data_IF_521061028216
#
_entry.id   IF_521061028216
#
_cell.length_a   1.000
_cell.length_b   1.000
_cell.length_c   1.000
_cell.angle_alpha   90.00
_cell.angle_beta   90.00
_cell.angle_gamma   90.00
#
_symmetry.space_group_name_H-M   'P 1'
#
loop_
_entity.id
_entity.type
_entity.pdbx_description
1 polymer ?
#
# COMPACT_ATOMS: atom_id res chain seq x y z
N UNK A 1 14.89 -10.10 -20.48
CA UNK A 1 14.24 -10.74 -20.15
C UNK A 1 13.26 -9.19 -20.34
N UNK A 2 12.22 -9.39 -21.24
CA UNK A 2 11.24 -8.58 -21.62
C UNK A 2 10.14 -8.18 -20.78
N UNK A 3 9.39 -7.13 -20.75
CA UNK A 3 8.20 -7.10 -20.09
C UNK A 3 6.91 -8.21 -19.95
N UNK A 4 7.22 -8.21 -21.16
CA UNK A 4 6.13 -9.76 -20.88
C UNK A 4 6.48 -11.24 -20.25
N UNK A 5 7.62 -11.46 -20.12
CA UNK A 5 8.50 -11.96 -19.79
C UNK A 5 8.11 -12.11 -18.25
N UNK A 6 8.01 -11.01 -17.70
CA UNK A 6 8.33 -10.87 -16.22
C UNK A 6 6.72 -10.70 -16.53
N UNK A 7 5.51 -10.05 -16.45
CA UNK A 7 4.15 -10.53 -16.55
C UNK A 7 3.55 -11.72 -16.79
N UNK A 8 4.28 -12.69 -17.41
CA UNK A 8 3.76 -13.96 -17.79
C UNK A 8 4.03 -14.93 -16.43
N UNK A 9 5.42 -14.35 -16.04
CA UNK A 9 5.77 -15.46 -14.65
C UNK A 9 4.92 -15.23 -13.57
N UNK A 10 5.09 -13.27 -13.55
CA UNK A 10 3.94 -13.07 -12.71
C UNK A 10 2.61 -13.40 -12.23
N UNK A 11 1.86 -14.11 -13.29
CA UNK A 11 0.70 -14.34 -13.38
C UNK A 11 1.11 -15.21 -13.37
N UNK A 12 1.91 -16.61 -13.71
CA UNK A 12 1.75 -18.26 -13.16
C UNK A 12 2.23 -18.46 -11.54
N UNK A 13 3.25 -17.18 -11.11
CA UNK A 13 3.17 -17.44 -9.69
C UNK A 13 1.58 -17.09 -8.74
N UNK A 14 1.18 -16.02 -9.82
CA UNK A 14 -0.12 -15.71 -8.67
C UNK A 14 -1.15 -17.11 -9.00
N UNK A 15 -1.14 -17.81 -10.16
CA UNK A 15 -2.13 -19.14 -10.46
C UNK A 15 -1.54 -20.14 -9.18
N UNK A 16 -0.44 -20.30 -8.99
CA UNK A 16 0.17 -21.24 -8.30
C UNK A 16 -0.22 -20.62 -6.87
N UNK A 17 -0.08 -19.85 -6.39
CA UNK A 17 -0.01 -19.52 -5.08
C UNK A 17 -1.82 -19.69 -4.76
N UNK A 18 -2.39 -19.31 -5.62
CA UNK A 18 -4.07 -19.75 -5.50
C UNK A 18 -4.17 -20.96 -5.41
N UNK A 19 -3.82 -21.52 -6.11
CA UNK A 19 -4.21 -22.95 -6.54
C UNK A 19 -3.91 -23.71 -4.83
N UNK A 20 -2.55 -23.86 -5.04
CA UNK A 20 -1.65 -24.96 -3.86
C UNK A 20 -1.66 -24.44 -2.98
N UNK A 21 -1.52 -22.70 -2.06
CA UNK A 21 -0.76 -22.35 -0.85
C UNK A 21 -2.20 -21.66 0.07
N UNK A 22 -2.25 -22.38 1.11
CA UNK A 22 -3.13 -22.23 1.91
C UNK A 22 -3.31 -20.13 2.39
N UNK A 23 -3.43 -19.87 1.43
CA UNK A 23 -3.41 -18.12 1.59
C UNK A 23 -4.34 -17.45 0.69
N UNK A 24 -5.11 -16.84 1.33
CA UNK A 24 -5.76 -15.61 0.32
C UNK A 24 -4.93 -14.85 -1.18
N UNK A 25 -5.48 -15.33 -2.07
CA UNK A 25 -4.85 -14.28 -3.03
C UNK A 25 -5.69 -13.40 -3.46
N UNK A 26 -5.62 -12.09 -2.98
CA UNK A 26 -7.16 -10.63 -3.38
C UNK A 26 -5.95 -10.08 -4.99
N UNK A 27 -6.71 -10.02 -5.70
CA UNK A 27 -6.74 -9.14 -7.08
C UNK A 27 -8.20 -7.96 -6.77
N UNK A 28 -8.15 -7.19 -6.74
CA UNK A 28 -9.22 -6.33 -7.18
C UNK A 28 -9.41 -5.45 -8.41
N UNK A 29 -10.11 -5.21 -9.24
CA UNK A 29 -9.95 -4.27 -10.31
C UNK A 29 -10.34 -2.63 -9.57
N UNK A 30 -9.37 -1.30 -10.71
CA UNK A 30 -9.29 -0.13 -9.85
C UNK A 30 -8.97 -0.45 -8.25
N UNK A 31 -8.23 -1.32 -7.58
CA UNK A 31 -7.45 -0.90 -6.49
C UNK A 31 -5.84 -1.59 -6.54
N UNK A 32 -5.68 -0.80 -5.98
CA UNK A 32 -3.99 -1.01 -5.68
C UNK A 32 -3.68 -1.77 -4.21
N UNK A 33 -2.34 -2.84 -4.30
CA UNK A 33 -3.06 -3.70 -2.92
C UNK A 33 -2.68 -2.87 -1.52
N UNK A 34 -2.16 -1.43 -1.62
CA UNK A 34 -2.39 -0.92 -0.39
C UNK A 34 -4.15 -0.12 0.08
N UNK A 35 -4.56 -0.38 -0.87
CA UNK A 35 -6.33 0.01 -0.98
C UNK A 35 -6.60 -1.40 -0.57
N UNK A 36 -6.12 -2.43 -0.89
CA UNK A 36 -6.51 -3.81 -0.32
C UNK A 36 -6.21 -3.75 1.34
N UNK A 37 -4.89 -4.02 1.67
CA UNK A 37 -4.56 -3.67 2.68
C UNK A 37 -5.28 -2.86 4.05
N UNK A 38 -5.35 -1.89 3.43
CA UNK A 38 -6.01 -0.68 4.04
C UNK A 38 -7.69 -0.88 4.52
N UNK A 39 -8.19 -1.53 3.52
CA UNK A 39 -9.76 -2.12 3.77
C UNK A 39 -9.61 -3.15 5.14
N UNK A 40 -8.76 -3.67 4.33
CA UNK A 40 -9.14 -5.40 5.39
C UNK A 40 -8.64 -4.80 6.90
N UNK A 41 -7.28 -4.51 6.87
CA UNK A 41 -6.92 -4.18 8.27
C UNK A 41 -8.37 -3.15 9.12
N UNK A 42 -9.08 -2.39 8.26
CA UNK A 42 -9.86 -1.58 8.77
C UNK A 42 -11.23 -2.55 9.48
N UNK A 43 -11.62 -3.25 8.58
CA UNK A 43 -12.92 -4.14 8.12
C UNK A 43 -12.37 -4.90 9.46
N UNK A 44 -11.41 -5.59 9.53
CA UNK A 44 -11.62 -7.12 10.34
C UNK A 44 -11.46 -6.80 11.81
N UNK A 45 -10.42 -5.91 11.59
CA UNK A 45 -10.48 -5.41 13.60
C UNK A 45 -9.21 -6.37 14.34
N UNK A 46 -8.90 -6.97 13.55
CA UNK A 46 -7.81 -7.66 14.00
C UNK A 46 -6.60 -7.59 13.90
N UNK A 47 -5.92 -8.20 15.43
CA UNK A 47 -4.54 -8.08 15.11
C UNK A 47 -3.80 -8.40 13.74
N UNK A 48 -2.94 -7.39 13.13
CA UNK A 48 -2.22 -8.08 11.67
C UNK A 48 -0.95 -7.78 11.71
N UNK A 49 -0.33 -8.23 10.78
CA UNK A 49 1.28 -8.13 10.99
C UNK A 49 1.39 -7.72 8.96
N UNK A 50 1.91 -6.43 8.77
CA UNK A 50 1.99 -6.25 7.42
C UNK A 50 3.57 -6.40 7.20
N UNK A 51 3.53 -7.32 6.45
CA UNK A 51 5.64 -7.63 5.79
C UNK A 51 5.63 -6.96 4.55
N UNK A 52 5.99 -5.31 4.61
CA UNK A 52 6.25 -4.08 3.17
C UNK A 52 7.36 -3.53 3.99
N UNK A 53 7.80 -2.96 3.12
CA UNK A 53 9.30 -2.09 3.46
C UNK A 53 8.29 -0.13 3.11
N UNK A 54 7.83 -0.52 2.61
CA UNK A 54 6.91 0.74 2.04
C UNK A 54 6.34 1.67 3.31
N UNK A 55 6.66 2.94 3.15
CA UNK A 55 6.13 3.63 4.27
C UNK A 55 4.94 3.99 4.26
N UNK A 56 3.95 4.02 3.41
CA UNK A 56 2.78 4.47 3.20
C UNK A 56 1.54 3.75 4.05
N UNK A 57 1.76 2.34 4.56
CA UNK A 57 1.39 1.21 5.62
C UNK A 57 1.52 2.42 7.17
N UNK A 58 2.42 3.67 7.22
CA UNK A 58 2.40 3.70 8.54
C UNK A 58 1.24 4.32 8.58
N UNK A 59 0.73 4.86 7.93
CA UNK A 59 -0.69 5.37 7.94
C UNK A 59 -1.89 4.24 9.16
N UNK A 60 -1.07 3.23 8.80
CA UNK A 60 -2.31 2.02 9.25
C UNK A 60 -1.88 2.26 10.32
N UNK A 61 -0.66 2.07 11.33
CA UNK A 61 -0.41 1.92 12.21
C UNK A 61 -1.38 2.44 13.67
N UNK A 62 -2.14 3.31 13.15
CA UNK A 62 -3.17 3.74 14.43
C UNK A 62 -4.23 2.88 14.86
N UNK A 63 -4.40 1.22 13.65
CA UNK A 63 -5.08 0.17 14.08
C UNK A 63 -4.27 -0.41 14.57
N UNK A 64 -4.76 -1.46 14.79
CA UNK A 64 -4.03 -2.73 15.61
C UNK A 64 -3.34 -3.49 14.66
N UNK A 65 -2.04 -2.74 14.18
CA UNK A 65 -1.30 -3.34 12.79
C UNK A 65 0.18 -2.95 13.48
N UNK A 66 1.28 -4.06 13.20
CA UNK A 66 2.34 -3.81 13.18
C UNK A 66 2.69 -4.24 11.83
N UNK A 67 4.09 -3.43 11.70
CA UNK A 67 4.90 -3.45 9.76
C UNK A 67 6.11 -3.98 10.03
N UNK A 68 6.63 -5.06 9.51
CA UNK A 68 7.80 -5.50 9.25
C UNK A 68 7.91 -4.87 8.16
N UNK A 69 9.41 -4.91 7.73
CA UNK A 69 10.47 -4.63 6.48
C UNK A 69 11.36 -5.65 6.55
N UNK A 70 10.75 -6.70 5.30
CA UNK A 70 11.67 -7.41 5.08
C UNK A 70 13.05 -7.11 4.22
N UNK A 71 13.37 -6.06 3.75
CA UNK A 71 14.57 -5.55 3.19
C UNK A 71 15.11 -4.85 4.11
N UNK A 72 14.60 -4.53 5.21
CA UNK A 72 15.72 -3.92 6.60
C UNK A 72 15.63 -4.44 7.80
N UNK A 73 14.98 -5.80 7.54
CA UNK A 73 14.76 -6.64 8.71
C UNK A 73 14.43 -6.21 10.28
N UNK A 74 13.57 -5.41 10.34
CA UNK A 74 12.93 -4.61 11.24
C UNK A 74 11.78 -4.28 10.91
N UNK A 75 11.15 -3.76 12.33
CA UNK A 75 9.79 -3.12 12.86
C UNK A 75 9.76 -2.00 12.11
N UNK A 76 9.13 -1.64 11.52
CA UNK A 76 8.76 -0.03 10.92
C UNK A 76 7.49 0.40 12.14
N UNK A 77 8.94 1.65 12.72
CA UNK A 77 7.71 2.56 13.54
C UNK A 77 7.21 4.26 12.91
N UNK A 78 6.44 4.49 12.99
CA UNK A 78 6.15 5.73 12.81
C UNK A 78 4.51 6.39 13.33
N UNK A 79 4.96 7.83 13.64
CA UNK A 79 3.30 8.61 13.49
C UNK A 79 2.34 8.49 12.43
N UNK A 80 1.63 7.62 12.53
CA UNK A 80 0.56 7.62 11.07
C UNK A 80 0.13 8.80 11.30
N UNK A 81 -0.15 10.20 11.81
CA UNK A 81 -0.84 11.23 11.63
C UNK A 81 0.27 12.20 11.06
N UNK A 82 0.98 12.07 11.79
CA UNK A 82 2.70 12.67 11.23
C UNK A 82 2.84 12.39 9.88
N UNK A 83 2.95 11.15 9.37
CA UNK A 83 3.38 10.59 8.07
C UNK A 83 2.12 10.57 7.39
N UNK A 84 1.08 10.74 7.50
CA UNK A 84 -0.32 10.84 6.26
C UNK A 84 -0.17 12.78 6.25
N UNK A 85 0.07 13.47 6.98
CA UNK A 85 0.11 14.78 6.88
C UNK A 85 1.18 15.49 5.91
N UNK A 86 2.60 14.49 6.63
CA UNK A 86 3.25 14.68 5.33
C UNK A 86 3.58 14.55 3.98
N UNK A 87 2.88 13.83 3.44
CA UNK A 87 3.16 12.95 2.57
C UNK A 87 1.68 14.20 1.52
N UNK A 88 0.41 14.61 2.43
CA UNK A 88 -0.73 15.16 1.73
C UNK A 88 -0.08 16.84 1.51
N UNK A 89 1.19 17.39 2.33
CA UNK A 89 1.21 18.03 2.07
C UNK A 89 3.05 18.36 0.69
N UNK A 90 3.39 17.85 1.18
CA UNK A 90 4.54 17.16 0.47
C UNK A 90 4.37 16.19 -0.93
N UNK A 91 3.62 15.75 -0.76
CA UNK A 91 3.41 15.01 -2.35
C UNK A 91 4.07 13.68 -2.00
N UNK A 92 4.05 13.05 -2.94
CA UNK A 92 4.95 11.86 -3.17
C UNK A 92 5.23 11.71 -4.71
N UNK A 93 6.29 12.14 -5.09
CA UNK A 93 7.78 12.18 -5.85
C UNK A 93 7.25 10.94 -7.05
N UNK A 94 7.47 9.75 -6.24
CA UNK A 94 7.90 8.42 -6.78
C UNK A 94 6.43 8.19 -7.45
N UNK A 95 5.33 8.57 -6.77
CA UNK A 95 4.01 8.01 -7.08
C UNK A 95 3.53 9.30 -8.19
N UNK A 96 4.24 10.51 -8.32
CA UNK A 96 4.42 11.86 -9.39
C UNK A 96 2.88 12.27 -8.74
N UNK A 97 2.90 12.55 -7.15
CA UNK A 97 1.73 13.71 -7.07
C UNK A 97 2.84 14.53 -6.53
N UNK A 98 2.90 16.27 -6.63
CA UNK A 98 3.18 16.87 -6.30
C UNK A 98 3.03 17.49 -5.22
N UNK A 99 3.71 18.16 -4.71
CA UNK A 99 3.48 18.72 -3.43
C UNK A 99 1.76 20.44 -3.65
N UNK A 100 1.97 20.49 -2.41
CA UNK A 100 0.16 21.37 -2.69
C UNK A 100 0.81 22.65 -3.03
N UNK A 101 2.08 23.21 -3.12
CA UNK A 101 2.26 24.54 -3.79
C UNK A 101 2.72 24.62 -5.27
N UNK A 102 2.50 23.36 -5.84
CA UNK A 102 2.68 23.14 -7.29
C UNK A 102 1.88 22.52 -7.79
N UNK A 103 2.27 22.93 -9.36
CA UNK A 103 1.26 22.67 -10.34
C UNK A 103 1.02 21.05 -10.71
N UNK A 104 -0.04 20.29 -11.21
CA UNK A 104 0.13 19.01 -11.56
C UNK A 104 0.92 18.47 -12.55
N UNK A 105 1.36 19.36 -13.18
CA UNK A 105 2.62 18.83 -14.44
C UNK A 105 4.02 19.19 -13.70
N UNK A 106 3.92 19.12 -12.55
CA UNK A 106 5.76 19.77 -12.65
C UNK A 106 6.28 18.92 -12.47
N UNK A 107 6.21 17.36 -11.88
CA UNK A 107 6.96 16.57 -11.94
C UNK A 107 7.08 15.71 -13.90
N UNK A 108 6.62 16.33 -14.71
CA UNK A 108 6.43 15.30 -15.91
C UNK A 108 7.16 16.64 -16.98
N UNK A 109 6.61 17.95 -16.56
CA UNK A 109 7.56 18.99 -17.26
C UNK A 109 8.90 18.79 -17.12
N UNK A 110 9.61 19.14 -18.77
CA UNK A 110 11.14 19.32 -18.22
C UNK A 110 11.54 20.57 -17.87
N UNK A 111 12.85 20.07 -16.99
CA UNK A 111 13.23 21.52 -16.30
C UNK A 111 12.78 22.46 -15.13
N UNK A 112 11.29 22.06 -14.71
CA UNK A 112 10.66 22.53 -13.90
C UNK A 112 11.16 21.97 -12.61
N UNK A 113 10.74 22.95 -11.28
CA UNK A 113 10.82 22.20 -10.08
C UNK A 113 9.69 22.42 -9.09
N UNK A 114 9.41 21.49 -8.03
CA UNK A 114 8.64 22.04 -7.20
C UNK A 114 8.65 23.05 -6.49
N UNK A 115 7.56 23.92 -5.87
CA UNK A 115 8.43 25.20 -4.66
C UNK A 115 8.56 23.95 -3.46
N UNK A 116 9.80 24.63 -2.87
CA UNK A 116 9.94 23.75 -1.73
C UNK A 116 9.02 24.59 -0.46
N UNK A 117 8.99 23.02 0.09
CA UNK A 117 8.25 23.63 1.78
C UNK A 117 8.82 23.59 2.56
N UNK A 118 9.32 24.24 3.68
CA UNK A 118 9.74 24.57 4.87
C UNK A 118 9.29 23.62 6.03
N UNK A 119 10.43 22.78 6.84
CA UNK A 119 9.66 21.91 7.37
C UNK A 119 9.10 22.80 8.91
N UNK A 120 9.84 23.83 9.13
CA UNK A 120 8.67 24.60 9.89
C UNK A 120 7.23 24.97 9.77
N UNK A 121 6.86 25.32 8.22
CA UNK A 121 5.50 25.10 7.91
C UNK A 121 4.97 23.70 7.69
N UNK A 122 5.58 22.65 7.34
CA UNK A 122 4.83 21.58 8.07
C UNK A 122 4.15 21.10 9.42
N UNK A 123 5.30 21.64 10.63
CA UNK A 123 4.57 21.66 12.11
C UNK A 123 4.10 23.01 12.19
N UNK A 124 3.56 23.85 11.63
CA UNK A 124 3.08 25.15 11.70
C UNK A 124 1.15 24.50 11.59
N UNK A 125 1.18 23.97 10.86
CA UNK A 125 0.20 23.19 9.70
C UNK A 125 -0.30 22.05 10.46
N UNK A 126 0.59 21.21 11.23
CA UNK A 126 0.01 20.17 11.79
C UNK A 126 -1.16 20.06 12.59
N UNK A 127 -1.96 19.57 12.58
CA UNK A 127 -3.77 19.61 13.26
C UNK A 127 -4.31 20.56 12.66
N UNK A 128 -4.53 21.86 12.16
CA UNK A 128 -4.69 22.84 11.74
C UNK A 128 -5.50 21.98 10.34
N UNK A 129 -7.08 23.03 10.17
CA UNK A 129 -7.79 22.22 9.22
C UNK A 129 -7.12 22.94 7.90
N UNK A 130 -7.11 22.47 6.86
CA UNK A 130 -6.26 22.79 5.74
C UNK A 130 -6.95 23.74 4.73
N UNK A 131 -8.69 24.20 5.16
CA UNK A 131 -8.84 25.82 5.00
C UNK A 131 -8.27 26.81 5.13
N UNK A 132 -7.83 26.62 6.92
CA UNK A 132 -7.27 28.03 7.22
C UNK A 132 -5.67 27.82 7.13
N UNK A 133 -5.17 27.43 6.57
CA UNK A 133 -3.87 27.83 5.88
C UNK A 133 -3.46 28.02 4.45
N UNK A 134 -4.56 27.30 3.73
CA UNK A 134 -4.18 27.17 2.10
C UNK A 134 -5.25 27.85 1.41
N UNK A 135 -4.90 28.68 0.53
CA UNK A 135 -4.97 29.48 -0.65
C UNK A 135 -6.23 28.41 -1.35
N UNK A 136 -6.98 29.02 -2.11
CA UNK A 136 -7.85 28.41 -3.40
C UNK A 136 -7.25 27.20 -3.62
N UNK A 137 -5.99 27.60 -4.86
CA UNK A 137 -5.26 26.66 -5.37
C UNK A 137 -4.10 25.75 -4.43
N UNK A 138 -4.18 25.80 -3.51
CA UNK A 138 -3.13 25.14 -2.24
C UNK A 138 -4.38 24.11 -2.16
N UNK A 139 -5.76 24.72 -1.13
CA UNK A 139 -6.87 23.73 -1.26
C UNK A 139 -7.13 22.37 -1.93
N UNK A 140 -7.28 22.96 -3.46
CA UNK A 140 -7.64 22.15 -4.59
C UNK A 140 -6.35 20.71 -4.39
N UNK A 141 -4.87 21.15 -4.56
CA UNK A 141 -3.89 20.27 -4.37
C UNK A 141 -3.91 19.41 -3.03
N UNK A 142 -4.52 20.01 -2.27
CA UNK A 142 -4.15 18.99 -1.17
C UNK A 142 -5.49 18.00 -0.87
N UNK A 143 -6.70 18.59 -2.08
CA UNK A 143 -8.01 17.03 -2.16
C UNK A 143 -7.32 16.38 -2.93
N UNK A 144 -6.68 16.73 -4.18
CA UNK A 144 -6.32 15.73 -5.05
C UNK A 144 -5.09 14.82 -4.38
N UNK A 145 -4.15 15.31 -3.21
CA UNK A 145 -2.82 14.60 -2.83
C UNK A 145 -3.89 13.56 -1.70
N UNK A 146 -4.99 14.14 -0.91
CA UNK A 146 -5.69 13.46 -0.06
C UNK A 146 -6.43 12.29 -1.01
N UNK A 147 -7.16 12.63 -1.86
CA UNK A 147 -7.52 11.47 -2.93
C UNK A 147 -6.35 10.23 -3.28
N UNK A 148 -5.40 10.26 -3.60
CA UNK A 148 -4.44 10.00 -4.09
C UNK A 148 -3.12 9.50 -3.24
N UNK A 149 -3.57 9.49 -1.96
CA UNK A 149 -2.37 9.22 -0.78
C UNK A 149 -2.89 8.75 0.27
N UNK A 150 -4.55 9.46 0.81
CA UNK A 150 -4.91 8.97 1.92
C UNK A 150 -5.70 7.75 1.90
N UNK A 151 -5.06 6.68 2.66
CA UNK A 151 -5.90 5.10 2.59
C UNK A 151 -6.72 5.41 3.71
N UNK A 152 -7.37 6.23 4.16
CA UNK A 152 -8.99 6.86 4.54
C UNK A 152 -10.08 6.75 3.69
N UNK A 153 -9.42 7.35 2.49
CA UNK A 153 -10.48 8.52 1.65
C UNK A 153 -10.62 6.97 0.42
N UNK A 154 -10.58 5.93 0.26
CA UNK A 154 -10.11 4.48 -0.76
C UNK A 154 -12.29 4.70 -1.04
N UNK A 155 -12.30 5.01 -2.25
CA UNK A 155 -14.02 4.81 -3.00
C UNK A 155 -15.04 3.74 -2.31
N UNK A 156 -16.15 3.88 -2.10
CA UNK A 156 -16.95 2.88 -1.24
C UNK A 156 -17.33 1.42 -2.32
N UNK A 157 -16.83 1.73 -3.28
CA UNK A 157 -17.07 0.92 -4.29
C UNK A 157 -15.87 -0.56 -4.46
N UNK A 158 -15.05 -0.09 -4.30
CA UNK A 158 -13.54 -0.86 -4.32
C UNK A 158 -13.59 -0.99 -2.98
N UNK A 159 -13.95 -0.64 -1.45
CA UNK A 159 -14.09 -1.27 -0.06
C UNK A 159 -14.96 -2.09 -0.15
N UNK A 160 -16.54 -2.24 -1.03
CA UNK A 160 -16.90 -3.28 -0.91
C UNK A 160 -16.63 -4.61 -2.01
N UNK A 161 -15.80 -4.39 -3.02
CA UNK A 161 -15.93 -5.02 -4.39
C UNK A 161 -14.26 -5.95 -3.10
N UNK A 162 -13.29 -5.53 -2.24
CA UNK A 162 -12.30 -5.77 -1.41
C UNK A 162 -13.27 -6.98 -0.43
N UNK A 163 -14.18 -6.53 0.54
CA UNK A 163 -14.56 -7.03 1.18
C UNK A 163 -14.84 -8.43 0.66
N UNK A 164 -16.20 -8.44 -0.25
CA UNK A 164 -16.90 -9.40 -1.28
C UNK A 164 -15.90 -10.28 -1.50
N UNK A 165 -14.72 -9.99 -2.31
CA UNK A 165 -13.26 -10.62 -2.89
C UNK A 165 -12.92 -11.55 -1.56
N UNK A 166 -12.90 -11.15 -0.48
CA UNK A 166 -11.78 -11.51 0.94
C UNK A 166 -12.84 -12.26 1.16
N UNK A 167 -14.33 -12.16 0.89
CA UNK A 167 -15.37 -13.65 1.73
C UNK A 167 -15.49 -14.56 0.88
N UNK A 168 -15.36 -14.09 -0.58
CA UNK A 168 -15.51 -15.45 -1.13
C UNK A 168 -14.49 -16.37 -1.95
N UNK A 169 -12.89 -15.61 -1.39
CA UNK A 169 -11.60 -16.32 -1.76
C UNK A 169 -11.56 -17.26 -1.10
N UNK A 170 -11.76 -18.79 -1.61
CA UNK A 170 -11.56 -19.85 -0.86
C UNK A 170 -9.57 -19.79 -0.79
N UNK A 171 -8.93 -20.53 0.07
CA UNK A 171 -7.76 -20.84 0.02
C UNK A 171 -7.49 -22.42 -0.20
N UNK A 172 -6.17 -22.54 -0.71
CA UNK A 172 -5.87 -24.01 -0.98
C UNK A 172 -5.74 -24.76 0.65
N UNK A 173 -5.68 -26.03 0.33
CA UNK A 173 -4.96 -26.85 1.19
C UNK A 173 -4.15 -27.19 1.58
N UNK A 174 -3.19 -26.78 3.13
CA UNK A 174 -1.68 -27.30 2.90
C UNK A 174 -1.49 -28.33 3.22
N UNK A 175 -2.42 -29.61 2.94
CA UNK A 175 -1.83 -30.83 2.80
C UNK A 175 -0.92 -31.01 0.85
N UNK A 176 -1.56 -29.87 0.37
CA UNK A 176 -0.98 -29.62 -1.40
C UNK A 176 0.22 -29.38 -1.63
N UNK A 177 1.16 -28.89 -0.32
CA UNK A 177 2.08 -27.68 -0.60
C UNK A 177 3.05 -28.73 -0.62
N UNK A 178 3.57 -30.31 0.43
CA UNK A 178 3.81 -30.87 -0.09
C UNK A 178 4.18 -31.85 -1.53
N UNK A 179 3.00 -32.13 -2.04
CA UNK A 179 3.44 -32.23 -3.43
C UNK A 179 3.93 -31.47 -4.11
N UNK A 180 3.29 -30.30 -4.14
CA UNK A 180 3.68 -28.69 -5.00
C UNK A 180 5.39 -28.66 -4.38
N UNK A 181 5.51 -28.78 -3.70
CA UNK A 181 7.50 -28.48 -3.32
C UNK A 181 8.13 -29.36 -3.78
N UNK A 182 7.86 -31.07 -3.54
CA UNK A 182 8.57 -31.88 -4.69
C UNK A 182 8.22 -31.81 -6.01
N UNK A 183 7.23 -31.69 -6.44
CA UNK A 183 7.07 -31.68 -7.96
C UNK A 183 8.07 -30.55 -8.52
N UNK A 184 8.25 -29.51 -7.95
CA UNK A 184 8.62 -28.20 -8.50
C UNK A 184 10.09 -28.15 -8.01
N UNK A 185 10.61 -28.95 -7.13
CA UNK A 185 12.13 -29.69 -6.05
C UNK A 185 12.38 -28.19 -5.45
N UNK A 186 11.44 -28.27 -4.78
CA UNK A 186 11.50 -26.72 -3.29
C UNK A 186 11.87 -26.88 -1.96
N UNK A 187 13.69 -27.71 -2.53
CA UNK A 187 14.49 -28.43 -0.98
C UNK A 187 13.89 -27.75 0.01
N UNK A 188 14.85 -26.71 0.41
CA UNK A 188 14.91 -25.95 1.15
C UNK A 188 13.24 -25.54 1.74
N UNK A 189 12.19 -25.54 1.17
CA UNK A 189 10.55 -25.41 1.59
C UNK A 189 9.96 -26.45 1.65
N UNK A 190 10.33 -27.75 1.30
CA UNK A 190 10.12 -28.97 1.70
C UNK A 190 10.57 -29.22 3.21
N UNK A 191 11.96 -28.70 3.68
CA UNK A 191 12.59 -28.99 4.70
C UNK A 191 11.36 -28.55 5.84
N UNK A 192 11.05 -26.82 5.35
CA UNK A 192 10.61 -26.17 6.47
C UNK A 192 8.88 -26.71 6.08
N UNK A 193 8.66 -27.62 5.83
CA UNK A 193 6.84 -27.36 5.66
C UNK A 193 6.41 -26.97 6.83
N UNK A 194 6.66 -27.07 7.75
CA UNK A 194 6.07 -26.95 9.63
C UNK A 194 5.46 -25.52 9.85
N UNK A 195 6.62 -24.44 8.41
CA UNK A 195 6.51 -23.00 8.62
C UNK A 195 5.04 -22.23 7.80
N UNK A 196 4.46 -23.46 7.31
CA UNK A 196 3.31 -23.31 6.12
C UNK A 196 2.12 -23.30 7.14
#
# INVERSE_FOLDING_TARGET
ITWNDLYESLSLMKAELAEWFPYKLLQVDEAEADDIIAVLVKTLGERALILSSDKDFIQLHQFNVVQYSPMQKKFVDGDAKWSLHEKLIKGDVGDGVPNILSDDSVLVDEGRRQRPIASKKLSEWFGIAPELFCTEEMLRNFNRNKQLIDLNDIPESICINISKQYRETIVGERKRLLTYFINHRLKNLTENLSEF
#
